data_IF_855612883890
#
_entry.id   IF_855612883890
#
_cell.length_a   1.000
_cell.length_b   1.000
_cell.length_c   1.000
_cell.angle_alpha   90.00
_cell.angle_beta   90.00
_cell.angle_gamma   90.00
#
_symmetry.space_group_name_H-M   'P 1'
#
loop_
_entity.id
_entity.type
_entity.pdbx_description
1 polymer ?
#
# COMPACT_ATOMS: atom_id res chain seq x y z
N UNK A 1 0.20 0.86 -11.73
CA UNK A 1 -0.04 2.11 -12.00
C UNK A 1 -0.08 3.39 -11.65
N UNK A 2 -0.97 3.13 -10.57
CA UNK A 2 -1.44 4.65 -10.01
C UNK A 2 -0.18 5.00 -8.73
N UNK A 3 0.16 3.85 -8.04
CA UNK A 3 1.08 3.92 -7.30
C UNK A 3 2.23 4.30 -7.87
N UNK A 4 2.78 3.93 -8.71
CA UNK A 4 4.38 4.27 -9.69
C UNK A 4 4.13 5.63 -10.35
N UNK A 5 3.04 6.23 -10.43
CA UNK A 5 3.13 7.71 -11.10
C UNK A 5 2.52 8.67 -9.79
N UNK A 6 2.49 8.10 -8.14
CA UNK A 6 2.70 8.82 -7.10
C UNK A 6 3.94 8.69 -6.80
N UNK A 7 4.78 7.56 -6.69
CA UNK A 7 6.39 7.81 -6.46
C UNK A 7 6.95 8.49 -7.23
N UNK A 8 6.75 9.35 -8.83
CA UNK A 8 7.84 9.76 -9.64
C UNK A 8 8.04 11.23 -9.03
N UNK A 9 7.27 11.49 -7.63
CA UNK A 9 7.68 12.47 -6.98
C UNK A 9 8.52 12.57 -5.95
N UNK A 10 8.91 11.39 -5.28
CA UNK A 10 9.56 10.76 -4.16
C UNK A 10 8.78 11.38 -2.57
N UNK A 11 7.53 11.18 -2.89
CA UNK A 11 6.68 11.48 -1.40
C UNK A 11 7.46 10.66 -0.10
N UNK A 12 7.01 11.93 0.93
CA UNK A 12 7.53 11.43 1.82
C UNK A 12 6.21 10.17 2.87
N UNK A 13 5.17 10.44 1.86
CA UNK A 13 3.72 9.93 2.79
C UNK A 13 3.26 9.68 1.68
N UNK A 14 2.75 8.86 1.44
CA UNK A 14 1.44 8.52 0.31
C UNK A 14 0.13 8.15 0.60
N UNK A 15 -1.04 8.55 -0.12
CA UNK A 15 -2.36 8.42 0.87
C UNK A 15 -3.16 7.26 -0.45
N UNK A 16 -3.68 6.36 -0.07
CA UNK A 16 -3.96 5.18 -0.68
C UNK A 16 -5.59 5.14 -0.44
N UNK A 17 -6.50 5.43 -1.13
CA UNK A 17 -7.79 4.93 -1.12
C UNK A 17 -8.22 3.67 -1.71
N UNK A 18 -8.35 2.44 -1.01
CA UNK A 18 -8.88 1.17 -1.80
C UNK A 18 -7.80 0.81 -2.82
N UNK A 19 -6.71 0.80 -1.91
CA UNK A 19 -5.46 0.39 -3.51
C UNK A 19 -5.57 -0.50 -4.13
N UNK A 20 -6.05 -1.85 -3.66
CA UNK A 20 -6.33 -2.91 -3.85
C UNK A 20 -7.85 -3.38 -4.13
N UNK A 21 -8.87 -2.61 -3.96
CA UNK A 21 -9.76 -3.01 -4.56
C UNK A 21 -9.61 -3.42 -5.83
N UNK A 22 -10.40 -4.37 -6.19
CA UNK A 22 -10.37 -5.46 -7.41
C UNK A 22 -9.14 -6.20 -7.57
N UNK A 23 -8.55 -6.66 -6.81
CA UNK A 23 -7.84 -7.51 -6.58
C UNK A 23 -8.34 -9.04 -6.13
N UNK A 24 -7.70 -9.98 -6.43
CA UNK A 24 -8.15 -11.23 -5.85
C UNK A 24 -7.32 -11.34 -4.61
N UNK A 25 -7.83 -12.23 -3.55
CA UNK A 25 -7.32 -12.36 -2.63
C UNK A 25 -5.44 -12.23 -2.69
N UNK A 26 -4.94 -13.51 -3.30
CA UNK A 26 -3.53 -14.02 -3.58
C UNK A 26 -2.67 -12.70 -4.13
N UNK A 27 -3.39 -11.93 -5.06
CA UNK A 27 -2.15 -10.69 -5.59
C UNK A 27 -2.93 -9.84 -4.73
N UNK A 28 -3.77 -9.32 -3.71
CA UNK A 28 -3.83 -8.07 -2.62
C UNK A 28 -3.05 -8.63 -1.56
N UNK A 29 -2.56 -9.72 -1.01
CA UNK A 29 -1.53 -10.04 -0.68
C UNK A 29 0.01 -9.87 -0.97
N UNK A 30 0.23 -10.03 -2.39
CA UNK A 30 1.74 -10.08 -2.87
C UNK A 30 2.13 -8.11 -3.35
N UNK A 31 0.62 -7.30 -3.56
CA UNK A 31 0.72 -6.22 -3.62
C UNK A 31 0.86 -5.48 -2.31
N UNK A 32 0.56 -5.91 -0.88
CA UNK A 32 1.18 -6.03 0.68
C UNK A 32 2.12 -5.88 0.86
N UNK A 33 2.88 -6.87 0.18
CA UNK A 33 4.43 -7.15 0.53
C UNK A 33 5.05 -5.89 -0.12
N UNK A 34 4.53 -5.74 -1.62
CA UNK A 34 5.54 -5.02 -2.44
C UNK A 34 5.48 -3.00 -1.74
N UNK A 35 3.89 -2.85 -1.33
CA UNK A 35 3.75 -1.87 -0.07
C UNK A 35 4.31 -1.89 0.83
N UNK A 36 4.99 -2.64 1.57
CA UNK A 36 5.72 -2.76 2.64
C UNK A 36 7.20 -2.81 2.82
N UNK A 37 7.70 -3.26 1.56
CA UNK A 37 9.04 -3.45 1.43
C UNK A 37 9.79 -1.74 1.05
N UNK A 38 8.65 -1.08 0.12
CA UNK A 38 8.52 0.28 -0.33
C UNK A 38 8.50 1.29 0.36
N UNK A 39 7.71 1.45 2.03
CA UNK A 39 7.48 1.85 3.05
C UNK A 39 9.24 1.60 4.17
N UNK A 40 9.90 0.52 4.17
CA UNK A 40 11.10 0.65 4.86
C UNK A 40 12.46 1.01 3.52
N UNK A 41 12.67 0.37 2.25
CA UNK A 41 13.59 0.62 1.78
C UNK A 41 13.87 2.06 1.29
N UNK A 42 12.13 3.03 1.11
CA UNK A 42 11.62 4.26 0.50
C UNK A 42 12.09 5.12 1.68
N UNK A 43 11.71 5.11 2.82
CA UNK A 43 11.37 5.50 4.35
C UNK A 43 9.91 6.48 4.21
N UNK A 44 9.09 5.74 3.06
CA UNK A 44 7.70 6.35 2.75
C UNK A 44 6.87 5.95 3.88
N UNK A 45 6.33 6.47 4.37
CA UNK A 45 4.50 6.21 5.05
C UNK A 45 3.27 5.77 4.23
N UNK A 46 2.60 5.15 4.85
CA UNK A 46 1.83 4.91 3.86
C UNK A 46 0.46 5.21 4.52
N UNK A 47 -0.42 5.71 4.39
CA UNK A 47 -1.89 5.68 4.76
C UNK A 47 -2.81 5.68 3.90
N UNK A 48 -3.54 4.28 4.22
CA UNK A 48 -4.44 3.57 3.40
C UNK A 48 -5.64 3.61 4.27
N UNK A 49 -7.03 3.85 2.99
CA UNK A 49 -8.26 3.31 3.96
C UNK A 49 -8.74 2.29 2.71
N UNK A 50 -9.66 1.42 3.93
CA UNK A 50 -9.59 0.20 3.27
C UNK A 50 -11.09 -0.78 4.34
N UNK A 51 -12.19 -1.13 3.48
CA UNK A 51 -13.42 -1.82 4.23
C UNK A 51 -12.70 -3.38 4.56
N UNK A 52 -11.49 -3.53 3.55
CA UNK A 52 -10.59 -5.13 3.59
C UNK A 52 -10.24 -4.88 5.36
N UNK A 53 -10.95 -5.96 6.70
CA UNK A 53 -10.31 -6.16 7.83
C UNK A 53 -9.17 -6.92 8.10
N UNK A 54 -9.10 -7.92 7.10
CA UNK A 54 -7.54 -8.49 7.04
C UNK A 54 -6.16 -7.85 6.69
N UNK A 55 -6.53 -7.09 5.63
CA UNK A 55 -5.78 -6.06 5.11
C UNK A 55 -5.77 -5.17 6.63
N UNK A 56 -6.38 -4.32 6.86
CA UNK A 56 -6.40 -3.09 7.61
C UNK A 56 -5.16 -3.84 8.83
N UNK A 57 -5.67 -4.93 9.30
CA UNK A 57 -4.88 -5.80 10.23
C UNK A 57 -3.35 -5.91 9.63
N UNK A 58 -3.20 -6.33 8.58
CA UNK A 58 -2.01 -6.42 7.88
C UNK A 58 -0.93 -4.93 8.02
N UNK A 59 -1.74 -4.15 7.31
CA UNK A 59 -1.03 -2.55 7.52
C UNK A 59 -0.89 -1.90 8.17
N UNK A 60 -1.73 -2.51 9.99
CA UNK A 60 -1.42 -1.51 10.90
C UNK A 60 0.12 -2.15 11.44
N UNK A 61 0.83 -3.48 11.27
CA UNK A 61 2.96 -3.07 11.65
C UNK A 61 3.57 -2.38 11.21
N UNK A 62 3.19 -1.66 10.19
CA UNK A 62 3.90 -0.68 9.04
C UNK A 62 3.85 0.66 9.66
#
# INVERSE_FOLDING_TARGET
MAISRALVKQPKVLLADEPTANLDESMRDEIMDVLESMGEELGLTFVMVTHDSAIAMKARVW
#
